data_IF_339497553678
#
_entry.id   IF_339497553678
#
_cell.length_a   1.000
_cell.length_b   1.000
_cell.length_c   1.000
_cell.angle_alpha   90.00
_cell.angle_beta   90.00
_cell.angle_gamma   90.00
#
_symmetry.space_group_name_H-M   'P 1'
#
loop_
_entity.id
_entity.type
_entity.pdbx_description
1 polymer ?
#
# COMPACT_ATOMS: atom_id res chain seq x y z
N UNK A 1 -17.21 -14.74 -11.69
CA UNK A 1 -18.30 -14.71 -12.53
C UNK A 1 -19.70 -14.91 -12.24
N UNK A 2 -20.65 -14.16 -11.55
CA UNK A 2 -21.95 -14.57 -11.17
C UNK A 2 -22.81 -14.26 -12.66
N UNK A 3 -23.98 -14.47 -13.00
CA UNK A 3 -25.16 -13.71 -13.55
C UNK A 3 -26.03 -13.28 -13.15
N UNK A 4 -26.72 -12.14 -13.21
CA UNK A 4 -28.28 -12.18 -12.40
C UNK A 4 -28.46 -10.89 -12.95
N UNK A 5 -30.34 -10.80 -12.75
CA UNK A 5 -30.92 -9.85 -13.42
C UNK A 5 -31.09 -8.98 -12.30
N UNK A 6 -30.61 -7.37 -13.18
CA UNK A 6 -30.74 -6.34 -12.41
C UNK A 6 -31.61 -5.59 -13.03
N UNK A 7 -32.81 -5.10 -12.22
CA UNK A 7 -33.76 -4.21 -12.49
C UNK A 7 -33.39 -2.03 -12.50
N UNK A 8 -33.08 -2.27 -13.58
CA UNK A 8 -33.00 -0.31 -13.45
C UNK A 8 -34.48 0.33 -13.45
N UNK A 9 -34.89 1.06 -12.74
CA UNK A 9 -35.73 2.15 -13.08
C UNK A 9 -34.94 3.63 -14.11
N UNK A 10 -35.56 3.73 -15.51
CA UNK A 10 -35.40 4.77 -16.24
C UNK A 10 -36.46 5.54 -16.62
N UNK A 11 -36.55 6.96 -15.63
CA UNK A 11 -37.71 7.72 -16.16
C UNK A 11 -38.95 6.94 -15.97
N UNK A 12 -38.90 6.27 -14.30
CA UNK A 12 -40.33 5.81 -14.10
C UNK A 12 -40.78 4.40 -14.67
N UNK A 13 -39.76 3.67 -15.33
CA UNK A 13 -40.40 2.40 -15.87
C UNK A 13 -38.77 1.42 -15.72
N UNK A 14 -39.25 0.24 -15.11
CA UNK A 14 -38.58 -0.65 -14.69
C UNK A 14 -37.55 -1.31 -15.94
N UNK A 15 -36.63 -1.93 -16.14
CA UNK A 15 -35.93 -2.47 -17.57
C UNK A 15 -35.46 -3.04 -16.61
N UNK A 16 -35.00 -4.87 -17.26
CA UNK A 16 -34.45 -5.86 -16.53
C UNK A 16 -33.13 -6.35 -16.92
N UNK A 17 -31.77 -6.48 -16.77
CA UNK A 17 -31.10 -6.24 -17.64
C UNK A 17 -30.38 -7.66 -17.22
N UNK A 18 -30.05 -8.48 -17.86
CA UNK A 18 -28.77 -9.46 -17.51
C UNK A 18 -27.51 -9.24 -17.44
N UNK A 19 -27.09 -8.53 -15.89
CA UNK A 19 -25.48 -8.53 -16.21
C UNK A 19 -24.59 -9.67 -14.98
N UNK A 20 -23.76 -9.50 -15.46
CA UNK A 20 -22.28 -9.85 -14.98
C UNK A 20 -21.60 -9.61 -13.83
N UNK A 21 -21.92 -10.20 -12.79
CA UNK A 21 -21.32 -9.27 -11.87
C UNK A 21 -19.68 -9.84 -11.62
N UNK A 22 -19.28 -8.99 -11.39
CA UNK A 22 -17.41 -8.88 -11.02
C UNK A 22 -17.36 -7.81 -9.88
N UNK A 23 -16.76 -8.12 -8.93
CA UNK A 23 -16.54 -6.72 -7.61
C UNK A 23 -15.39 -5.81 -8.18
N UNK A 24 -16.37 -5.13 -8.90
CA UNK A 24 -15.81 -3.55 -9.04
C UNK A 24 -16.64 -2.51 -8.51
N UNK A 25 -15.72 -1.54 -7.89
CA UNK A 25 -16.23 -0.32 -8.19
C UNK A 25 -16.50 0.32 -8.90
N UNK A 26 -16.41 0.35 -10.38
CA UNK A 26 -16.57 1.32 -11.27
C UNK A 26 -17.73 1.88 -12.00
N UNK A 27 -17.71 3.11 -12.15
CA UNK A 27 -19.44 3.53 -12.58
C UNK A 27 -19.74 2.45 -13.98
N UNK A 28 -20.81 2.09 -14.27
CA UNK A 28 -21.31 1.44 -15.14
C UNK A 28 -21.87 2.24 -16.13
N UNK A 29 -21.20 1.31 -17.34
CA UNK A 29 -21.34 2.21 -19.01
C UNK A 29 -22.28 1.63 -19.41
N UNK A 30 -23.62 1.94 -20.19
CA UNK A 30 -24.44 0.98 -20.82
C UNK A 30 -23.94 1.04 -22.15
N UNK A 31 -24.17 -0.18 -22.05
CA UNK A 31 -23.47 -0.87 -23.66
C UNK A 31 -24.35 -0.90 -25.10
N UNK A 32 -24.12 -0.32 -25.96
CA UNK A 32 -24.57 -0.41 -27.28
C UNK A 32 -25.56 -1.05 -27.55
N UNK A 33 -25.88 -2.74 -26.92
CA UNK A 33 -26.60 -3.32 -26.72
C UNK A 33 -28.40 -3.19 -26.25
N UNK A 34 -28.31 -2.55 -24.23
CA UNK A 34 -29.01 -1.97 -24.34
C UNK A 34 -29.71 -0.44 -24.98
N UNK A 35 -28.61 0.20 -25.07
CA UNK A 35 -29.05 1.30 -25.76
C UNK A 35 -29.75 1.03 -27.42
N UNK A 36 -29.72 -0.33 -27.88
CA UNK A 36 -30.47 -0.62 -29.36
C UNK A 36 -32.13 -1.03 -28.50
N UNK A 37 -31.64 -2.22 -27.69
CA UNK A 37 -32.99 -2.90 -26.99
C UNK A 37 -33.95 -2.00 -26.67
N UNK A 38 -33.52 -0.79 -25.87
CA UNK A 38 -34.36 0.29 -25.40
C UNK A 38 -34.80 1.46 -26.56
N UNK A 39 -34.72 1.12 -27.46
CA UNK A 39 -34.40 2.17 -28.91
C UNK A 39 -33.81 3.53 -28.76
N UNK A 40 -33.05 3.54 -27.99
CA UNK A 40 -32.51 4.85 -27.80
C UNK A 40 -31.80 5.97 -29.08
N UNK A 41 -32.33 7.44 -28.72
CA UNK A 41 -31.85 8.33 -30.09
C UNK A 41 -30.61 9.24 -28.59
N UNK A 42 -29.86 9.56 -29.69
CA UNK A 42 -28.69 10.24 -28.83
C UNK A 42 -28.39 11.08 -30.23
N UNK A 43 -28.81 12.58 -29.08
CA UNK A 43 -28.87 13.93 -29.76
C UNK A 43 -27.25 14.89 -29.42
N UNK A 44 -26.53 13.96 -30.18
CA UNK A 44 -24.77 14.71 -29.58
C UNK A 44 -24.71 16.30 -29.57
N UNK A 45 -25.54 16.51 -30.25
CA UNK A 45 -25.52 18.36 -30.25
C UNK A 45 -25.88 19.21 -29.16
N UNK A 46 -27.35 18.07 -28.51
CA UNK A 46 -27.78 18.65 -27.21
C UNK A 46 -27.46 17.80 -25.92
N UNK A 47 -26.50 16.85 -26.53
CA UNK A 47 -26.05 15.91 -25.12
C UNK A 47 -27.63 15.55 -24.61
N UNK A 48 -28.45 15.21 -25.59
CA UNK A 48 -29.93 14.74 -24.58
C UNK A 48 -29.93 13.00 -25.16
N UNK A 49 -30.43 12.35 -23.96
CA UNK A 49 -30.69 10.83 -24.26
C UNK A 49 -32.20 10.46 -24.42
N UNK A 50 -33.04 9.76 -25.51
CA UNK A 50 -34.44 9.85 -25.44
C UNK A 50 -34.37 8.34 -25.21
N UNK A 51 -35.23 7.98 -24.31
CA UNK A 51 -35.85 6.32 -24.16
C UNK A 51 -37.08 6.31 -24.81
N UNK A 52 -37.26 5.40 -26.05
CA UNK A 52 -38.71 5.25 -26.19
C UNK A 52 -39.84 6.11 -25.97
N UNK A 53 -39.51 7.26 -26.79
CA UNK A 53 -40.66 8.66 -26.62
C UNK A 53 -40.33 9.47 -25.59
N UNK A 54 -39.48 8.72 -24.41
CA UNK A 54 -39.06 9.84 -23.00
C UNK A 54 -38.09 10.71 -23.29
N UNK A 55 -38.21 12.28 -23.24
CA UNK A 55 -36.88 12.70 -22.78
C UNK A 55 -37.03 12.83 -21.85
N UNK A 56 -35.35 12.10 -21.26
CA UNK A 56 -34.90 12.63 -19.98
C UNK A 56 -33.61 13.62 -20.08
N UNK A 57 -34.39 14.64 -19.75
CA UNK A 57 -33.07 15.79 -19.98
C UNK A 57 -32.77 15.82 -18.63
N UNK A 58 -31.65 16.67 -18.73
CA UNK A 58 -30.54 16.80 -17.98
C UNK A 58 -31.17 16.62 -16.52
N UNK A 59 -31.00 15.61 -15.57
CA UNK A 59 -31.36 16.24 -14.52
C UNK A 59 -29.80 16.17 -13.92
N UNK A 60 -29.37 17.73 -13.40
CA UNK A 60 -28.13 17.88 -12.63
C UNK A 60 -27.77 16.46 -11.57
N UNK A 61 -27.39 16.00 -11.92
CA UNK A 61 -26.52 14.53 -10.88
C UNK A 61 -25.75 15.75 -10.39
N UNK A 62 -25.45 16.38 -9.29
CA UNK A 62 -24.22 16.65 -9.11
C UNK A 62 -23.14 16.37 -9.18
N UNK A 63 -22.63 16.88 -10.37
CA UNK A 63 -21.25 16.14 -11.54
C UNK A 63 -19.98 15.74 -10.71
N UNK A 64 -19.76 14.61 -10.37
CA UNK A 64 -18.65 14.06 -9.82
C UNK A 64 -17.56 14.73 -11.20
N UNK A 65 -17.53 15.72 -11.01
CA UNK A 65 -16.64 16.12 -12.18
C UNK A 65 -15.23 16.10 -12.16
N UNK A 66 -14.93 14.88 -12.85
CA UNK A 66 -13.46 14.57 -13.59
C UNK A 66 -12.73 15.12 -14.36
N UNK A 67 -11.70 15.95 -13.82
CA UNK A 67 -11.05 16.56 -15.04
C UNK A 67 -9.73 16.51 -15.34
N UNK A 68 -9.65 16.99 -16.45
CA UNK A 68 -8.46 16.28 -17.12
C UNK A 68 -7.05 17.44 -16.60
N UNK A 69 -6.28 17.00 -16.06
CA UNK A 69 -4.88 17.49 -16.05
C UNK A 69 -3.94 17.85 -17.04
N UNK A 70 -3.55 19.06 -17.44
CA UNK A 70 -2.82 19.66 -18.75
C UNK A 70 -1.29 20.51 -18.32
N UNK A 71 -0.39 20.19 -18.53
CA UNK A 71 0.89 20.67 -18.54
C UNK A 71 1.24 22.26 -18.79
N UNK A 72 1.11 23.12 -18.04
CA UNK A 72 1.14 24.34 -18.06
C UNK A 72 2.09 25.14 -18.80
N UNK A 73 3.19 24.70 -18.91
CA UNK A 73 4.68 24.84 -20.08
C UNK A 73 5.50 23.61 -20.13
N UNK A 74 6.11 24.55 -20.86
CA UNK A 74 6.69 22.98 -21.46
C UNK A 74 8.16 22.69 -20.34
N UNK A 75 8.22 21.67 -19.93
CA UNK A 75 9.24 21.14 -19.23
C UNK A 75 10.33 19.98 -19.23
N UNK A 76 11.71 20.00 -19.35
CA UNK A 76 12.51 18.87 -19.42
C UNK A 76 12.71 18.27 -18.14
N UNK A 77 12.53 17.09 -17.97
CA UNK A 77 12.73 16.51 -16.95
C UNK A 77 14.30 15.58 -17.44
N UNK A 78 15.27 15.98 -16.01
CA UNK A 78 16.32 15.37 -16.41
C UNK A 78 16.52 13.57 -16.31
N UNK A 79 17.70 12.73 -16.57
CA UNK A 79 17.41 11.63 -16.67
C UNK A 79 17.70 10.94 -15.26
N UNK A 80 17.01 10.30 -14.54
CA UNK A 80 16.91 9.57 -13.55
C UNK A 80 16.61 10.07 -12.33
N UNK A 81 15.62 11.25 -12.80
CA UNK A 81 15.43 12.36 -11.84
C UNK A 81 14.01 12.78 -11.93
N UNK A 82 13.48 13.65 -10.74
CA UNK A 82 11.92 14.11 -10.61
C UNK A 82 12.17 15.99 -10.91
N UNK A 83 11.02 15.86 -11.46
CA UNK A 83 10.38 17.30 -11.43
C UNK A 83 9.33 17.91 -11.41
N UNK A 84 9.38 18.97 -10.55
CA UNK A 84 7.68 19.79 -10.35
C UNK A 84 7.23 20.69 -11.65
N UNK A 85 6.38 20.31 -12.25
CA UNK A 85 6.13 20.69 -13.14
C UNK A 85 4.35 21.08 -13.08
N UNK A 86 3.87 22.70 -13.46
CA UNK A 86 2.93 23.05 -13.62
C UNK A 86 1.28 22.29 -14.03
N UNK A 87 0.64 22.06 -13.67
CA UNK A 87 -0.65 21.31 -14.33
C UNK A 87 -1.49 22.68 -14.05
N UNK A 88 -2.90 22.46 -15.11
CA UNK A 88 -3.81 22.87 -15.25
C UNK A 88 -4.66 22.03 -15.22
N UNK A 89 -5.97 22.21 -14.45
CA UNK A 89 -7.55 21.43 -15.02
C UNK A 89 -7.92 22.16 -16.40
N UNK A 90 -8.65 21.23 -16.93
CA UNK A 90 -9.15 21.27 -17.96
C UNK A 90 -10.79 21.94 -17.71
N UNK A 91 -11.04 21.24 -16.71
CA UNK A 91 -12.66 22.09 -16.06
C UNK A 91 -11.91 22.08 -14.32
N UNK A 92 -12.33 23.51 -13.82
CA UNK A 92 -12.62 23.66 -12.54
C UNK A 92 -13.51 23.31 -11.64
N UNK A 93 -13.19 22.73 -10.53
CA UNK A 93 -14.36 22.19 -9.61
C UNK A 93 -13.56 22.97 -8.25
N UNK A 94 -14.30 22.98 -7.36
CA UNK A 94 -14.01 23.40 -5.89
C UNK A 94 -13.56 21.94 -4.76
N UNK A 95 -13.06 22.49 -3.99
CA UNK A 95 -12.44 21.53 -3.17
C UNK A 95 -11.07 20.93 -3.67
N UNK A 96 -10.98 19.80 -2.53
CA UNK A 96 -9.72 18.40 -2.47
C UNK A 96 -10.17 18.02 -3.49
N UNK A 97 -9.16 17.19 -4.62
CA UNK A 97 -9.44 16.32 -5.83
C UNK A 97 -8.22 14.82 -5.80
N UNK A 98 -8.15 13.85 -5.97
CA UNK A 98 -6.90 13.12 -6.12
C UNK A 98 -6.61 13.14 -7.49
N UNK A 99 -5.67 13.35 -7.79
CA UNK A 99 -5.22 13.15 -9.26
C UNK A 99 -4.08 11.93 -9.49
N UNK A 100 -4.62 11.17 -10.69
CA UNK A 100 -3.98 10.09 -10.72
C UNK A 100 -3.19 10.23 -12.21
N UNK A 101 -2.56 9.31 -12.73
CA UNK A 101 -1.95 9.52 -14.01
C UNK A 101 -2.46 8.35 -15.23
N UNK A 102 -2.43 9.31 -16.23
CA UNK A 102 -3.54 8.57 -17.28
C UNK A 102 -3.11 7.31 -17.61
N UNK A 103 -3.58 6.15 -18.00
CA UNK A 103 -3.16 5.26 -18.43
C UNK A 103 -2.43 4.83 -19.81
N UNK A 104 -2.65 6.11 -20.59
CA UNK A 104 -2.07 6.32 -21.85
C UNK A 104 -0.67 6.89 -21.93
N UNK A 105 -0.83 7.72 -20.56
CA UNK A 105 0.83 8.70 -20.55
C UNK A 105 2.14 7.63 -21.00
N UNK A 106 2.43 6.66 -20.11
CA UNK A 106 3.41 5.70 -20.21
C UNK A 106 3.54 5.21 -21.33
N UNK A 107 2.73 4.97 -22.08
CA UNK A 107 2.66 4.57 -23.66
C UNK A 107 3.50 5.46 -24.53
N UNK A 108 2.59 6.79 -24.22
CA UNK A 108 3.63 8.02 -25.33
C UNK A 108 4.41 8.20 -24.65
N UNK A 109 4.63 8.53 -23.46
CA UNK A 109 6.42 8.84 -22.92
C UNK A 109 6.71 7.58 -21.85
N UNK A 110 7.48 7.08 -22.56
CA UNK A 110 7.90 5.26 -21.75
C UNK A 110 8.48 6.07 -20.41
N UNK A 111 8.54 5.46 -19.57
CA UNK A 111 9.36 5.39 -18.47
C UNK A 111 9.27 7.13 -18.10
N UNK A 112 8.32 7.37 -18.24
CA UNK A 112 8.25 8.77 -17.25
C UNK A 112 6.68 8.67 -16.55
N UNK A 113 6.99 8.34 -15.36
CA UNK A 113 5.36 8.60 -14.61
C UNK A 113 5.21 10.12 -13.76
N UNK A 114 3.52 9.74 -13.63
CA UNK A 114 3.22 11.30 -12.67
C UNK A 114 3.10 10.77 -11.38
N UNK A 115 3.60 11.18 -10.43
CA UNK A 115 2.61 10.56 -9.01
C UNK A 115 1.19 10.87 -8.62
N UNK A 116 1.01 9.85 -8.12
CA UNK A 116 -0.80 10.62 -7.77
C UNK A 116 -0.33 11.57 -6.69
N UNK A 117 -1.43 12.11 -6.05
CA UNK A 117 -1.57 13.31 -5.80
C UNK A 117 -2.96 13.99 -4.91
N UNK A 118 -3.03 14.52 -3.73
CA UNK A 118 -4.13 14.97 -3.73
C UNK A 118 -3.96 16.48 -3.60
N UNK A 119 -4.14 17.26 -4.72
CA UNK A 119 -4.68 18.40 -4.98
C UNK A 119 -5.57 19.40 -4.55
N UNK A 120 -5.70 20.60 -4.17
CA UNK A 120 -6.97 21.71 -3.77
C UNK A 120 -6.84 22.05 -5.53
N UNK A 121 -8.40 21.66 -6.31
CA UNK A 121 -9.26 22.09 -7.65
C UNK A 121 -8.89 23.30 -7.27
N UNK A 122 -9.01 23.98 -6.00
CA UNK A 122 -9.73 25.57 -6.48
C UNK A 122 -8.44 26.66 -6.75
N UNK A 123 -7.27 25.82 -6.98
CA UNK A 123 -6.05 26.50 -7.64
C UNK A 123 -6.15 26.60 -8.66
N UNK A 124 -5.41 27.60 -9.69
CA UNK A 124 -5.37 28.06 -10.59
C UNK A 124 -4.50 27.18 -11.60
N UNK A 125 -3.25 26.73 -10.39
CA UNK A 125 -2.46 25.74 -10.94
C UNK A 125 -1.95 24.78 -10.04
N UNK A 126 -1.87 23.13 -10.43
CA UNK A 126 -1.69 22.32 -9.41
C UNK A 126 -0.10 22.19 -10.04
N UNK A 127 0.60 21.57 -8.13
CA UNK A 127 1.88 21.10 -8.80
C UNK A 127 1.88 19.36 -9.37
N UNK A 128 2.42 19.12 -10.31
CA UNK A 128 2.60 18.05 -10.62
C UNK A 128 4.12 17.25 -10.69
N UNK A 129 3.92 16.00 -9.71
CA UNK A 129 5.17 15.45 -10.00
C UNK A 129 5.64 14.57 -10.93
N UNK A 130 6.35 14.71 -11.20
CA UNK A 130 7.21 13.83 -12.55
C UNK A 130 8.37 13.39 -12.45
N UNK A 131 8.35 11.66 -12.57
CA UNK A 131 9.14 10.96 -12.36
C UNK A 131 9.99 10.52 -13.63
N UNK A 132 11.01 10.80 -14.35
CA UNK A 132 12.06 10.35 -15.43
C UNK A 132 12.77 9.27 -15.08
N UNK A 133 12.36 7.96 -15.46
CA UNK A 133 13.32 7.02 -15.11
C UNK A 133 14.20 6.29 -16.02
N UNK A 134 14.33 6.96 -17.23
CA UNK A 134 15.01 7.04 -18.41
C UNK A 134 16.30 7.16 -18.05
N UNK A 135 17.51 6.93 -18.81
CA UNK A 135 18.77 7.16 -18.33
C UNK A 135 19.47 8.87 -19.44
N UNK A 136 17.98 9.11 -20.00
CA UNK A 136 18.25 10.56 -21.31
C UNK A 136 16.86 11.11 -20.54
N UNK A 137 17.27 12.99 -20.63
CA UNK A 137 16.79 13.68 -20.46
C UNK A 137 15.28 13.61 -21.31
N UNK A 138 13.95 13.89 -20.28
CA UNK A 138 12.74 14.00 -21.58
C UNK A 138 12.09 15.11 -21.71
N UNK A 139 11.40 15.13 -22.17
CA UNK A 139 10.50 16.98 -22.60
C UNK A 139 9.34 16.81 -22.51
N UNK A 140 8.58 17.37 -21.79
CA UNK A 140 7.33 17.21 -21.74
C UNK A 140 6.84 18.51 -22.25
N UNK A 141 5.54 18.64 -23.17
CA UNK A 141 5.60 20.04 -23.97
C UNK A 141 3.89 20.62 -23.43
N UNK A 142 3.54 21.82 -23.23
CA UNK A 142 2.76 22.40 -23.13
C UNK A 142 1.41 21.74 -23.79
N UNK A 143 0.36 21.69 -22.65
CA UNK A 143 -1.04 20.72 -22.71
C UNK A 143 -0.33 19.33 -23.27
N UNK A 144 0.19 18.91 -22.80
CA UNK A 144 0.45 17.63 -23.01
C UNK A 144 -0.48 17.21 -21.43
N UNK A 145 -1.50 15.95 -21.70
CA UNK A 145 -2.21 15.50 -20.71
C UNK A 145 -1.34 14.50 -19.86
N UNK A 146 -1.48 15.18 -19.18
CA UNK A 146 -0.33 13.56 -17.55
C UNK A 146 -1.41 13.25 -16.71
N UNK A 147 -2.84 13.65 -15.96
CA UNK A 147 -3.24 12.72 -14.98
C UNK A 147 -4.90 13.42 -15.22
N UNK A 148 -5.62 12.45 -14.56
CA UNK A 148 -7.20 12.78 -14.24
C UNK A 148 -7.24 13.51 -12.57
N UNK A 149 -8.16 14.38 -12.71
CA UNK A 149 -8.18 14.45 -10.97
C UNK A 149 -9.78 14.22 -10.79
N UNK A 150 -9.79 14.03 -9.51
CA UNK A 150 -11.18 13.29 -9.01
C UNK A 150 -11.46 13.71 -7.71
N UNK A 151 -13.18 14.64 -7.37
CA UNK A 151 -13.00 15.34 -6.27
C UNK A 151 -13.06 14.19 -5.46
N UNK A 152 -12.94 14.59 -4.08
CA UNK A 152 -12.53 14.05 -2.65
C UNK A 152 -13.63 14.30 -1.57
N UNK A 153 -14.44 13.62 -0.96
CA UNK A 153 -15.31 13.66 0.38
C UNK A 153 -13.89 13.56 1.64
N UNK A 154 -14.21 14.78 1.91
CA UNK A 154 -13.12 14.84 3.48
C UNK A 154 -14.17 14.51 4.78
N UNK A 155 -13.26 12.82 4.54
CA UNK A 155 -14.24 12.30 6.21
C UNK A 155 -13.33 13.07 7.27
N UNK A 156 -14.28 14.00 8.22
CA UNK A 156 -13.92 14.43 9.58
C UNK A 156 -14.20 13.59 10.35
N UNK A 157 -13.39 12.56 10.77
CA UNK A 157 -13.04 12.33 11.51
C UNK A 157 -12.75 12.95 12.71
N UNK A 158 -13.87 13.22 13.41
CA UNK A 158 -13.24 14.08 14.97
C UNK A 158 -12.98 13.47 15.52
N UNK A 159 -11.54 13.81 15.57
CA UNK A 159 -10.45 13.58 16.69
C UNK A 159 -11.45 14.03 18.02
N UNK A 160 -11.85 12.77 18.61
CA UNK A 160 -12.44 12.85 20.15
C UNK A 160 -11.19 13.53 21.12
N UNK A 161 -10.75 14.97 21.24
CA UNK A 161 -9.76 15.30 22.13
C UNK A 161 -10.46 15.41 23.29
N UNK A 162 -9.72 14.10 24.35
CA UNK A 162 -9.75 13.74 25.42
C UNK A 162 -8.64 15.10 25.86
N UNK A 163 -9.17 16.61 25.68
CA UNK A 163 -8.08 17.64 26.57
C UNK A 163 -8.97 17.50 27.87
N UNK A 164 -7.97 16.28 28.64
CA UNK A 164 -8.36 17.19 30.35
C UNK A 164 -7.51 18.29 30.74
N UNK A 165 -7.95 19.29 31.25
CA UNK A 165 -6.76 20.22 31.41
C UNK A 165 -5.70 20.08 31.97
N UNK A 166 -4.37 20.34 31.44
CA UNK A 166 -3.15 20.22 32.23
C UNK A 166 -3.02 21.36 33.21
N UNK A 167 -3.28 20.50 34.42
CA UNK A 167 -2.79 20.81 35.41
C UNK A 167 -0.92 22.12 35.86
N UNK A 168 -1.13 23.14 35.64
CA UNK A 168 0.16 23.86 35.78
C UNK A 168 1.69 22.98 36.88
N UNK A 169 2.62 22.05 36.68
CA UNK A 169 3.02 21.71 37.21
C UNK A 169 4.59 22.51 36.93
N UNK A 170 4.56 23.41 38.56
CA UNK A 170 5.89 23.99 38.57
C UNK A 170 6.96 23.12 38.67
N UNK A 171 7.79 23.72 38.02
CA UNK A 171 9.56 23.05 37.86
C UNK A 171 9.91 22.99 39.04
N UNK A 172 10.45 21.65 39.43
CA UNK A 172 11.40 21.35 40.45
C UNK A 172 12.40 20.37 39.94
N UNK A 173 13.80 20.94 39.79
CA UNK A 173 14.97 20.13 38.98
C UNK A 173 14.95 18.88 39.89
N UNK A 174 15.27 17.92 39.48
CA UNK A 174 15.78 16.69 40.21
C UNK A 174 15.86 16.13 38.98
N UNK A 175 17.44 15.60 38.37
CA UNK A 175 18.00 15.14 37.54
C UNK A 175 18.27 13.49 37.94
N UNK A 176 17.15 12.71 38.30
CA UNK A 176 17.77 11.28 38.52
C UNK A 176 16.95 10.02 37.53
N UNK A 177 17.87 9.06 36.97
CA UNK A 177 17.41 7.85 36.36
C UNK A 177 17.18 7.70 34.74
N UNK A 178 18.09 8.52 34.12
CA UNK A 178 18.20 8.68 32.37
C UNK A 178 17.27 7.69 31.63
N UNK A 179 16.85 6.52 32.35
CA UNK A 179 16.62 4.79 31.83
C UNK A 179 15.44 4.67 32.75
N UNK A 180 14.79 5.16 33.86
CA UNK A 180 13.84 4.78 34.74
C UNK A 180 12.74 3.84 33.78
N UNK A 181 12.30 2.64 33.91
CA UNK A 181 11.18 2.28 32.90
C UNK A 181 11.26 1.35 31.75
N UNK A 182 12.77 1.83 31.09
CA UNK A 182 12.93 1.06 29.53
C UNK A 182 14.03 0.47 29.63
N UNK A 183 13.26 -0.70 28.98
CA UNK A 183 14.07 -1.98 28.75
C UNK A 183 15.52 -2.09 27.92
N UNK A 184 16.66 -2.67 28.32
CA UNK A 184 17.84 -2.45 28.10
C UNK A 184 18.16 -2.91 26.75
N UNK A 185 17.54 -3.60 25.63
CA UNK A 185 17.53 -3.19 24.39
C UNK A 185 17.28 -2.39 23.86
N UNK A 186 16.25 -1.59 24.50
CA UNK A 186 15.66 0.11 23.59
C UNK A 186 16.61 1.52 24.12
N UNK A 187 17.93 1.22 25.04
CA UNK A 187 18.66 2.51 25.40
C UNK A 187 19.48 2.55 24.08
N UNK A 188 20.35 1.60 23.40
CA UNK A 188 20.69 2.01 21.91
C UNK A 188 19.96 3.11 20.86
N UNK A 189 18.22 2.12 20.87
CA UNK A 189 17.84 3.11 19.94
C UNK A 189 17.65 4.57 20.57
N UNK A 190 17.10 4.64 22.30
CA UNK A 190 16.98 6.14 22.04
C UNK A 190 18.47 7.07 22.14
N UNK A 191 19.58 6.28 22.65
CA UNK A 191 20.83 6.89 22.22
C UNK A 191 21.09 7.53 20.84
N UNK A 192 20.92 6.60 20.20
CA UNK A 192 20.80 6.60 18.47
C UNK A 192 19.50 7.62 17.82
N UNK A 193 18.54 7.90 18.16
CA UNK A 193 17.55 8.35 17.95
C UNK A 193 17.69 9.70 19.02
N UNK A 194 18.74 10.46 19.71
CA UNK A 194 18.26 11.64 20.06
C UNK A 194 19.52 12.25 20.20
N UNK A 195 20.54 12.05 19.19
CA UNK A 195 21.64 12.76 18.98
C UNK A 195 21.38 14.31 18.82
N UNK A 196 20.39 14.60 17.81
CA UNK A 196 20.70 16.44 18.25
C UNK A 196 19.34 16.58 18.36
N UNK A 197 18.74 16.02 19.44
CA UNK A 197 17.38 16.53 19.62
C UNK A 197 17.76 17.43 21.39
N UNK A 198 16.71 18.50 21.58
CA UNK A 198 16.53 18.79 23.25
C UNK A 198 16.39 18.41 24.50
N UNK A 199 16.26 18.41 25.18
CA UNK A 199 15.98 17.70 26.60
C UNK A 199 14.78 17.25 26.75
N UNK A 200 13.82 18.25 26.10
CA UNK A 200 12.25 17.82 25.93
C UNK A 200 12.08 16.91 24.60
N UNK A 201 12.33 16.82 23.62
CA UNK A 201 12.70 16.17 22.49
C UNK A 201 12.69 14.80 23.02
N UNK A 202 14.00 14.78 24.14
CA UNK A 202 14.35 13.40 24.39
C UNK A 202 13.93 12.66 24.85
N UNK A 203 13.30 13.60 25.73
CA UNK A 203 12.02 12.68 26.66
C UNK A 203 10.55 12.81 26.40
N UNK A 204 10.29 12.99 25.56
CA UNK A 204 9.15 12.59 24.60
C UNK A 204 9.39 11.36 24.25
N UNK A 205 10.51 11.26 23.00
CA UNK A 205 11.32 9.83 22.72
C UNK A 205 11.30 9.30 23.72
N UNK A 206 11.75 9.29 24.99
CA UNK A 206 11.66 8.45 25.64
C UNK A 206 10.23 7.79 26.10
N UNK A 207 9.50 8.68 26.26
CA UNK A 207 7.95 8.19 27.00
C UNK A 207 7.73 7.24 25.72
N UNK A 208 7.51 7.69 24.55
CA UNK A 208 7.30 7.05 23.37
C UNK A 208 7.50 5.89 23.41
N UNK A 209 8.76 5.18 23.53
CA UNK A 209 9.78 4.10 23.77
C UNK A 209 9.16 3.20 24.63
N UNK A 210 9.11 4.09 26.17
CA UNK A 210 8.34 3.06 27.10
C UNK A 210 7.15 2.69 26.91
N UNK A 211 6.17 3.81 26.42
CA UNK A 211 4.90 3.18 26.51
C UNK A 211 4.97 2.29 25.11
N UNK A 212 5.61 2.11 24.24
CA UNK A 212 5.73 0.67 23.55
C UNK A 212 6.29 -0.12 23.02
N UNK A 213 7.16 -0.03 24.10
CA UNK A 213 8.08 -1.03 24.37
C UNK A 213 8.12 -2.77 24.17
N UNK A 214 6.69 -3.24 24.23
CA UNK A 214 6.18 -4.52 24.11
C UNK A 214 6.13 -5.06 22.43
N UNK A 215 6.53 -3.88 21.62
CA UNK A 215 6.54 -3.96 20.46
C UNK A 215 7.67 -4.26 19.53
N UNK A 216 8.45 -3.95 20.16
CA UNK A 216 9.90 -4.50 19.89
C UNK A 216 10.42 -5.76 20.48
N UNK A 217 10.72 -6.78 19.85
CA UNK A 217 11.58 -7.75 19.77
C UNK A 217 12.42 -7.82 20.51
N UNK A 218 12.90 -8.53 22.03
CA UNK A 218 13.51 -8.35 22.78
C UNK A 218 14.90 -9.40 22.31
N UNK A 219 14.43 -10.14 21.83
CA UNK A 219 15.67 -11.49 21.12
C UNK A 219 14.94 -12.06 20.24
N UNK A 220 16.08 -12.91 19.49
CA UNK A 220 15.23 -13.48 18.18
C UNK A 220 14.77 -14.91 18.41
N UNK A 221 14.36 -14.49 19.78
CA UNK A 221 13.07 -16.19 20.14
C UNK A 221 11.61 -15.15 20.62
N UNK A 222 12.04 -14.35 20.46
CA UNK A 222 10.40 -13.56 20.75
C UNK A 222 9.86 -12.97 19.46
N UNK A 223 9.56 -14.16 18.93
CA UNK A 223 8.69 -14.59 17.73
C UNK A 223 7.15 -14.41 18.30
N UNK A 224 6.29 -13.17 18.44
CA UNK A 224 5.29 -13.46 18.97
C UNK A 224 3.96 -14.35 18.10
N UNK A 225 3.14 -14.63 18.70
CA UNK A 225 1.79 -15.32 18.17
C UNK A 225 0.50 -14.61 18.08
N UNK A 226 -0.28 -14.84 17.11
CA UNK A 226 -1.14 -14.97 16.45
C UNK A 226 -2.35 -16.02 16.67
N UNK A 227 -3.65 -15.87 17.02
CA UNK A 227 -4.47 -16.95 17.32
C UNK A 227 -5.65 -16.74 16.22
N UNK A 228 -5.72 -15.61 15.67
CA UNK A 228 -6.63 -15.15 14.13
C UNK A 228 -6.29 -16.05 13.20
N UNK A 229 -5.46 -16.54 12.63
CA UNK A 229 -5.35 -17.87 11.54
C UNK A 229 -4.55 -18.98 11.63
N UNK A 230 -4.96 -19.62 11.84
CA UNK A 230 -4.45 -21.02 11.27
C UNK A 230 -4.05 -21.94 9.88
N UNK A 231 -2.80 -21.56 9.56
CA UNK A 231 -2.45 -22.07 8.11
C UNK A 231 -2.53 -23.20 8.09
N UNK A 232 -2.75 -23.50 6.80
CA UNK A 232 -2.87 -25.32 6.31
C UNK A 232 -1.69 -25.34 4.91
N UNK A 233 -1.17 -26.38 4.50
CA UNK A 233 -0.53 -26.74 3.64
C UNK A 233 -0.89 -27.56 2.76
N UNK A 234 -1.94 -26.68 1.78
CA UNK A 234 -2.52 -27.90 0.71
C UNK A 234 -1.34 -28.72 0.21
N UNK A 235 -1.54 -29.85 -0.25
CA UNK A 235 -0.75 -30.54 -0.86
C UNK A 235 -1.65 -31.53 -2.07
N UNK A 236 -2.25 -31.36 -2.00
CA UNK A 236 -3.22 -32.22 -3.06
C UNK A 236 -3.57 -33.59 -2.55
N UNK A 237 -3.28 -34.38 -3.76
CA UNK A 237 -3.52 -36.01 -3.64
C UNK A 237 -1.93 -36.49 -3.25
N UNK A 238 -1.05 -35.33 -3.01
CA UNK A 238 0.17 -36.03 -2.87
C UNK A 238 0.41 -36.92 -1.51
N UNK A 239 1.37 -38.06 -1.52
CA UNK A 239 1.70 -39.08 -0.79
C UNK A 239 2.88 -38.18 -0.20
N UNK A 240 3.21 -39.11 1.46
CA UNK A 240 3.55 -37.95 2.24
C UNK A 240 5.43 -38.09 1.80
N UNK A 241 6.02 -37.36 1.64
CA UNK A 241 7.41 -37.21 1.69
C UNK A 241 8.08 -37.57 2.51
N UNK A 242 9.09 -38.62 2.73
CA UNK A 242 10.10 -38.24 3.98
C UNK A 242 11.48 -38.44 3.51
N UNK A 243 12.30 -37.65 3.79
CA UNK A 243 13.68 -37.52 3.35
C UNK A 243 14.96 -37.96 4.82
N UNK A 244 15.59 -38.56 4.48
CA UNK A 244 16.64 -39.16 5.48
C UNK A 244 17.50 -37.86 5.80
N UNK A 245 17.64 -37.36 7.13
CA UNK A 245 18.24 -36.54 7.96
C UNK A 245 19.90 -36.43 6.75
N UNK A 246 20.56 -35.00 6.78
CA UNK A 246 22.57 -34.88 6.55
C UNK A 246 23.12 -35.98 7.15
N UNK A 247 23.91 -36.10 6.79
CA UNK A 247 25.25 -36.74 7.60
C UNK A 247 26.32 -35.73 7.81
N UNK A 248 26.45 -35.06 9.40
CA UNK A 248 26.59 -33.61 9.75
C UNK A 248 27.97 -34.37 10.39
N UNK A 249 29.37 -33.34 10.31
CA UNK A 249 29.89 -33.38 11.27
C UNK A 249 29.95 -33.43 12.66
N UNK A 250 30.60 -33.87 13.80
CA UNK A 250 30.39 -33.91 15.06
C UNK A 250 30.52 -32.52 15.13
N UNK A 251 31.22 -31.45 14.98
CA UNK A 251 31.02 -30.11 15.55
C UNK A 251 29.17 -29.37 14.66
N UNK A 252 29.22 -29.60 13.68
CA UNK A 252 27.65 -29.06 13.20
C UNK A 252 26.67 -29.82 13.93
N UNK A 253 26.62 -31.12 14.12
CA UNK A 253 25.55 -31.85 14.89
C UNK A 253 25.56 -31.24 16.03
N UNK A 254 26.36 -30.84 17.20
CA UNK A 254 26.34 -29.99 18.53
C UNK A 254 25.23 -28.81 18.29
N UNK A 255 25.78 -27.85 17.07
CA UNK A 255 25.47 -26.57 16.91
C UNK A 255 23.84 -27.25 16.52
N UNK A 256 23.42 -28.06 15.45
CA UNK A 256 22.12 -28.41 15.66
C UNK A 256 21.24 -28.65 16.37
N UNK A 257 21.70 -29.50 17.61
CA UNK A 257 21.25 -29.47 18.34
C UNK A 257 20.63 -28.61 19.36
N UNK A 258 22.01 -27.69 19.93
CA UNK A 258 21.69 -26.85 20.38
C UNK A 258 20.67 -25.92 19.87
N UNK A 259 20.74 -25.40 18.56
CA UNK A 259 19.20 -24.71 18.19
C UNK A 259 18.59 -25.66 17.94
N UNK A 260 17.99 -26.70 17.84
CA UNK A 260 17.29 -27.13 18.13
C UNK A 260 16.33 -27.08 19.77
N UNK A 261 17.18 -27.12 20.45
CA UNK A 261 16.69 -27.42 22.02
C UNK A 261 16.11 -25.70 22.25
N UNK A 262 16.68 -25.15 21.77
CA UNK A 262 16.57 -23.34 21.85
C UNK A 262 15.12 -23.00 21.27
N UNK A 263 15.11 -23.69 20.17
CA UNK A 263 13.42 -23.47 19.41
C UNK A 263 12.32 -24.18 20.20
N UNK A 264 13.00 -25.63 20.54
CA UNK A 264 11.67 -26.18 21.62
C UNK A 264 11.87 -25.22 23.07
N UNK A 265 12.39 -25.17 23.69
CA UNK A 265 12.17 -24.22 24.47
C UNK A 265 11.57 -23.01 24.29
N UNK A 266 11.57 -21.98 23.12
CA UNK A 266 10.86 -20.98 22.70
C UNK A 266 9.58 -21.79 22.07
N UNK A 267 8.95 -22.76 21.99
CA UNK A 267 8.26 -23.45 21.57
C UNK A 267 7.62 -22.82 19.93
N UNK A 268 8.25 -22.50 19.28
CA UNK A 268 8.86 -22.41 18.22
C UNK A 268 8.82 -24.02 16.99
N UNK A 269 8.92 -24.51 17.60
CA UNK A 269 9.01 -26.20 16.88
C UNK A 269 8.07 -26.61 18.29
N UNK A 270 7.96 -28.15 17.96
CA UNK A 270 7.44 -29.55 18.83
C UNK A 270 7.60 -30.98 18.42
N UNK A 271 7.89 -31.65 18.98
CA UNK A 271 8.04 -32.93 18.72
C UNK A 271 6.44 -33.68 17.92
N UNK A 272 7.03 -33.82 16.76
CA UNK A 272 5.90 -34.80 15.93
C UNK A 272 6.62 -36.27 15.79
N UNK A 273 5.55 -36.97 14.98
CA UNK A 273 5.75 -38.55 14.53
C UNK A 273 5.08 -38.49 13.05
N UNK A 274 5.24 -36.87 12.57
CA UNK A 274 4.91 -37.05 11.00
C UNK A 274 5.22 -38.07 10.18
N UNK A 275 4.82 -38.82 8.71
CA UNK A 275 5.05 -38.96 7.47
C UNK A 275 5.56 -38.49 7.07
N UNK A 276 5.93 -36.54 6.90
CA UNK A 276 6.80 -36.03 6.04
C UNK A 276 7.60 -35.36 7.43
N UNK A 277 8.54 -35.70 6.35
CA UNK A 277 10.61 -35.01 6.61
C UNK A 277 11.07 -34.09 5.83
N UNK A 278 11.96 -33.21 5.72
CA UNK A 278 12.20 -32.87 5.34
C UNK A 278 14.15 -32.11 5.65
N UNK A 279 14.96 -32.33 5.26
CA UNK A 279 16.32 -32.41 6.01
C UNK A 279 16.54 -30.83 6.40
N UNK A 280 17.63 -30.96 7.43
CA UNK A 280 17.80 -29.42 8.11
C UNK A 280 19.33 -29.51 7.28
N UNK A 281 19.65 -28.29 7.34
CA UNK A 281 20.81 -27.72 6.22
C UNK A 281 21.08 -26.29 7.57
N UNK A 282 22.38 -26.76 7.65
CA UNK A 282 22.84 -25.48 8.60
C UNK A 282 24.58 -24.78 7.48
N UNK A 283 23.74 -23.21 7.37
CA UNK A 283 24.56 -22.29 6.71
C UNK A 283 25.04 -21.20 7.12
N UNK A 284 26.28 -20.89 7.64
CA UNK A 284 27.18 -20.22 7.66
C UNK A 284 27.16 -18.85 7.04
N UNK A 285 26.83 -18.09 7.88
CA UNK A 285 26.60 -16.57 7.58
C UNK A 285 27.75 -16.13 7.62
N UNK A 286 28.14 -14.90 7.03
CA UNK A 286 29.04 -13.79 6.87
C UNK A 286 29.86 -13.34 7.95
N UNK A 287 28.98 -13.06 9.03
CA UNK A 287 29.60 -13.04 10.34
C UNK A 287 29.45 -14.12 11.50
N UNK A 288 30.01 -15.26 10.58
CA UNK A 288 30.42 -16.64 11.30
C UNK A 288 29.27 -17.65 12.06
N UNK A 289 27.99 -16.62 12.36
CA UNK A 289 27.42 -17.58 13.10
C UNK A 289 26.60 -18.36 11.92
N UNK A 290 25.60 -19.10 12.60
CA UNK A 290 24.85 -20.16 11.89
C UNK A 290 23.35 -20.05 11.80
N UNK A 291 23.21 -20.31 10.58
CA UNK A 291 21.60 -20.34 9.94
C UNK A 291 20.95 -21.54 9.59
N UNK A 292 19.69 -22.28 10.73
CA UNK A 292 19.59 -23.62 10.88
C UNK A 292 18.02 -23.18 10.00
N UNK A 293 18.01 -23.79 8.87
CA UNK A 293 17.49 -24.23 7.79
C UNK A 293 16.93 -25.80 7.32
N UNK A 294 15.88 -25.38 6.69
CA UNK A 294 14.97 -26.79 6.56
C UNK A 294 15.01 -26.27 4.78
N UNK A 295 15.19 -27.70 4.14
CA UNK A 295 15.03 -28.01 2.61
C UNK A 295 13.99 -28.45 2.23
N UNK A 296 12.72 -27.40 2.10
CA UNK A 296 11.79 -27.69 1.67
C UNK A 296 11.41 -28.14 -0.07
N UNK A 297 12.16 -27.65 -0.67
CA UNK A 297 12.17 -27.80 -2.00
C UNK A 297 11.05 -29.14 -2.38
N UNK A 298 11.14 -30.32 -2.08
CA UNK A 298 10.61 -31.45 -2.37
C UNK A 298 8.59 -31.61 -2.06
N UNK A 299 8.77 -30.52 -1.00
CA UNK A 299 7.93 -30.27 -0.09
C UNK A 299 7.14 -29.55 -1.06
N UNK A 300 7.36 -28.23 -1.26
CA UNK A 300 7.26 -27.12 -2.23
C UNK A 300 6.74 -27.25 -3.66
N UNK A 301 7.40 -28.56 -3.94
CA UNK A 301 6.95 -29.04 -5.61
C UNK A 301 5.38 -29.61 -5.29
N UNK A 302 5.25 -29.97 -4.23
CA UNK A 302 3.82 -31.19 -4.02
C UNK A 302 2.44 -29.84 -3.42
N UNK A 303 3.22 -28.89 -3.23
CA UNK A 303 2.60 -27.97 -2.20
C UNK A 303 1.52 -27.26 -3.73
N UNK A 304 0.58 -27.23 -3.10
CA UNK A 304 -0.43 -26.31 -4.27
C UNK A 304 -0.19 -25.10 -4.17
N UNK A 305 0.20 -23.96 -5.08
CA UNK A 305 0.20 -22.59 -4.91
C UNK A 305 -1.18 -22.24 -5.05
N UNK A 306 -1.54 -21.30 -3.84
CA UNK A 306 -2.16 -20.51 -4.29
C UNK A 306 -2.10 -19.23 -5.34
N UNK A 307 -2.87 -19.44 -6.30
CA UNK A 307 -2.64 -18.29 -7.77
C UNK A 307 -2.95 -16.53 -7.36
N UNK A 308 -2.86 -16.45 -6.43
CA UNK A 308 -3.05 -14.97 -6.05
C UNK A 308 -1.74 -14.44 -5.05
N UNK A 309 -0.74 -14.04 -5.62
CA UNK A 309 0.42 -13.30 -4.45
C UNK A 309 -0.53 -11.98 -4.54
N UNK A 310 -0.86 -11.59 -3.55
CA UNK A 310 -1.07 -10.13 -3.50
C UNK A 310 -0.41 -9.50 -3.17
N UNK A 311 1.30 -9.64 -2.88
CA UNK A 311 2.05 -8.69 -2.44
C UNK A 311 2.57 -8.06 -3.67
N UNK A 312 2.30 -6.78 -3.62
CA UNK A 312 2.63 -5.50 -5.15
C UNK A 312 4.15 -5.73 -4.53
N UNK A 313 4.63 -5.70 -6.04
CA UNK A 313 6.18 -5.40 -5.75
C UNK A 313 6.19 -4.37 -4.96
N UNK A 314 7.45 -3.86 -4.74
CA UNK A 314 7.51 -2.82 -3.77
C UNK A 314 7.79 -1.48 -4.56
N UNK A 315 8.23 -1.21 -6.12
CA UNK A 315 7.55 0.17 -6.81
C UNK A 315 6.44 0.15 -6.85
N UNK A 316 5.38 -0.99 -7.23
CA UNK A 316 3.65 -0.73 -6.33
C UNK A 316 3.34 -0.07 -5.02
N UNK A 317 4.41 -1.01 -4.04
CA UNK A 317 4.10 -0.15 -2.92
C UNK A 317 4.22 1.26 -2.78
N UNK A 318 5.67 2.01 -3.01
CA UNK A 318 6.24 3.03 -2.77
C UNK A 318 5.05 3.82 -4.40
N UNK A 319 4.79 3.61 -5.04
CA UNK A 319 3.88 4.85 -6.10
C UNK A 319 2.53 4.94 -5.71
N UNK A 320 1.80 3.97 -4.68
CA UNK A 320 0.98 3.44 -3.98
C UNK A 320 0.76 4.80 -2.39
N UNK A 321 2.06 4.89 -2.23
CA UNK A 321 2.19 6.08 -0.78
C UNK A 321 1.64 7.45 -0.47
N UNK A 322 0.97 7.89 -0.24
CA UNK A 322 0.41 9.39 0.01
C UNK A 322 1.98 10.23 0.15
N UNK A 323 2.49 9.86 0.83
CA UNK A 323 3.71 10.51 2.08
C UNK A 323 4.85 10.90 0.74
N UNK A 324 4.48 10.32 -0.26
CA UNK A 324 5.80 10.93 -0.99
C UNK A 324 5.91 12.17 -1.56
N UNK A 325 4.69 12.66 -1.74
CA UNK A 325 4.91 13.83 -2.09
C UNK A 325 4.93 14.73 -0.91
N UNK A 326 5.10 14.52 0.69
CA UNK A 326 5.49 15.22 1.41
C UNK A 326 7.05 15.05 1.46
N UNK A 327 7.73 13.70 1.29
CA UNK A 327 8.74 13.70 1.44
C UNK A 327 9.87 14.61 0.59
N UNK A 328 9.30 14.72 -0.66
CA UNK A 328 9.84 15.72 -1.92
C UNK A 328 10.16 17.42 -1.47
N UNK A 329 9.52 17.43 0.03
CA UNK A 329 9.87 18.81 0.18
C UNK A 329 10.81 18.62 1.83
N UNK A 330 11.32 17.39 2.26
CA UNK A 330 12.35 17.71 2.50
C UNK A 330 14.18 17.63 2.20
N UNK A 331 14.47 18.64 1.94
CA UNK A 331 16.21 18.79 1.57
C UNK A 331 16.77 18.03 2.43
N UNK A 332 17.78 17.12 2.09
CA UNK A 332 18.46 16.14 2.86
C UNK A 332 20.15 17.31 2.83
N UNK A 333 20.20 17.82 3.94
CA UNK A 333 21.27 18.61 4.49
C UNK A 333 22.56 17.54 4.54
#
# INVERSE_FOLDING_TARGET
MGCGIFSLNIAGKQIECEVWVAETEAEGTLGTDILGDCNCLIDVRTSDLTFRELMVADQEIEEYSCSRVKLADNAVVPSNSEALVKGVLEKKFQGSAIMEMLPEFPQKHSEMLIARAVVDASMTTIPIRVFNLSNTPKTLYKGTSLATCEPIEELYCQMISTEKPLHEVRETTQITDTYEGLHKNLQDLLERSSGNLDAREKDQVKQLLIKYQNTFATSSTDIGRTDLVRHSINTGSANPIKQPARRLPPHRREMEKAELTRMLEAKIIQPSSSPWASPTVLVTKKDGSTRFCVDYRRLNNVTQTARRTHIPSLGLMIVSMPWLELAGSLHWI
#
